data_IF_575830863663
#
_entry.id   IF_575830863663
#
_cell.length_a   1.000
_cell.length_b   1.000
_cell.length_c   1.000
_cell.angle_alpha   90.00
_cell.angle_beta   90.00
_cell.angle_gamma   90.00
#
_symmetry.space_group_name_H-M   'P 1'
#
loop_
_entity.id
_entity.type
_entity.pdbx_description
1 polymer ?
#
# COMPACT_ATOMS: atom_id res chain seq x y z
N UNK A 1 1.29 34.48 -20.77
CA UNK A 1 0.05 33.64 -20.98
C UNK A 1 -0.07 32.69 -21.74
N UNK A 2 0.59 31.33 -21.59
CA UNK A 2 -0.47 30.33 -20.75
C UNK A 2 0.15 29.21 -19.75
N UNK A 3 -0.57 29.34 -18.46
CA UNK A 3 -0.08 27.86 -18.12
C UNK A 3 -0.44 26.32 -18.19
N UNK A 4 0.28 25.76 -18.40
CA UNK A 4 0.32 24.48 -19.07
C UNK A 4 0.38 24.18 -17.58
N UNK A 5 -1.08 23.71 -17.14
CA UNK A 5 -0.98 22.01 -16.51
C UNK A 5 -0.85 21.60 -15.08
N UNK A 6 -0.70 22.19 -14.30
CA UNK A 6 -1.33 21.47 -12.58
C UNK A 6 -1.50 19.94 -13.52
N UNK A 7 -0.60 19.02 -13.19
CA UNK A 7 -1.26 17.42 -12.90
C UNK A 7 -0.30 17.11 -11.90
N UNK A 8 -0.85 16.69 -10.83
CA UNK A 8 -0.28 15.79 -9.85
C UNK A 8 0.74 17.05 -8.68
N UNK A 9 0.35 17.79 -8.27
CA UNK A 9 0.93 17.48 -6.60
C UNK A 9 1.09 16.49 -6.01
N UNK A 10 2.08 15.62 -5.76
CA UNK A 10 1.99 14.23 -4.66
C UNK A 10 1.66 14.71 -3.75
N UNK A 11 0.66 13.60 -2.98
CA UNK A 11 0.26 14.11 -1.75
C UNK A 11 1.11 14.88 -0.69
N UNK A 12 0.94 15.54 -0.34
CA UNK A 12 2.26 16.59 0.78
C UNK A 12 2.51 15.08 1.70
N UNK A 13 3.78 14.99 1.55
CA UNK A 13 4.58 13.63 2.52
C UNK A 13 3.71 13.56 3.79
N UNK A 14 2.95 13.05 4.06
CA UNK A 14 2.05 12.05 4.80
C UNK A 14 3.41 12.35 6.37
N UNK A 15 3.37 12.54 7.28
CA UNK A 15 4.47 12.74 7.74
C UNK A 15 4.69 11.73 8.73
N UNK A 16 3.95 10.26 8.77
CA UNK A 16 3.72 9.42 8.82
C UNK A 16 4.74 8.21 8.70
N UNK A 17 5.91 8.58 7.51
CA UNK A 17 6.98 8.15 7.62
C UNK A 17 8.07 8.06 8.43
N UNK A 18 8.05 9.39 9.30
CA UNK A 18 9.01 9.92 10.01
C UNK A 18 8.81 8.64 11.21
N UNK A 19 7.80 8.40 11.33
CA UNK A 19 7.59 7.36 12.35
C UNK A 19 7.01 5.48 12.12
N UNK A 20 7.47 5.32 11.08
CA UNK A 20 7.56 4.19 10.65
C UNK A 20 9.00 3.30 11.28
N UNK A 21 8.37 2.65 12.01
CA UNK A 21 9.10 1.07 12.45
C UNK A 21 10.06 0.87 11.08
N UNK A 22 9.70 0.31 10.50
CA UNK A 22 10.66 -0.10 9.24
C UNK A 22 11.82 0.82 8.80
N UNK A 23 11.66 2.19 9.03
CA UNK A 23 12.78 3.00 8.58
C UNK A 23 13.30 2.89 8.93
N UNK A 24 13.92 2.17 10.24
CA UNK A 24 15.59 1.45 10.81
C UNK A 24 15.61 0.78 11.08
N UNK A 25 15.22 -0.18 9.61
CA UNK A 25 15.48 -1.41 9.27
C UNK A 25 16.05 -1.65 7.93
N UNK A 26 16.43 -3.07 7.65
CA UNK A 26 17.07 -3.16 6.17
C UNK A 26 15.97 -3.39 5.08
N UNK A 27 16.34 -2.37 3.88
CA UNK A 27 15.25 -2.66 3.31
C UNK A 27 15.27 -3.84 2.52
N UNK A 28 16.10 -4.31 2.19
CA UNK A 28 15.98 -6.16 1.66
C UNK A 28 15.01 -6.52 2.21
N UNK A 29 15.13 -6.56 3.47
CA UNK A 29 13.78 -7.38 4.06
C UNK A 29 12.18 -6.96 3.22
N UNK A 30 11.87 -5.82 3.04
CA UNK A 30 10.65 -5.66 2.79
C UNK A 30 10.37 -5.70 1.10
N UNK A 31 11.83 -5.88 0.20
CA UNK A 31 11.39 -6.02 -1.09
C UNK A 31 12.73 -7.43 -1.43
N UNK A 32 11.49 -8.81 -0.83
CA UNK A 32 12.10 -10.13 -1.25
C UNK A 32 12.18 -9.83 -2.49
N UNK A 33 13.57 -10.56 -3.48
CA UNK A 33 12.93 -10.91 -4.68
C UNK A 33 12.38 -12.15 -5.38
N UNK A 34 11.36 -11.67 -5.71
CA UNK A 34 10.35 -12.69 -5.94
C UNK A 34 10.82 -13.84 -6.83
N UNK A 35 10.89 -15.22 -6.41
CA UNK A 35 11.39 -16.68 -6.32
C UNK A 35 12.67 -17.06 -6.01
N UNK A 36 13.13 -16.30 -4.83
CA UNK A 36 13.89 -16.89 -3.49
C UNK A 36 13.49 -17.75 -2.69
N UNK A 37 14.30 -18.84 -2.29
CA UNK A 37 13.94 -19.97 -1.39
C UNK A 37 13.44 -19.21 -0.01
N UNK A 38 14.21 -18.35 0.31
CA UNK A 38 13.96 -17.07 1.60
C UNK A 38 12.51 -16.51 1.57
N UNK A 39 12.08 -15.86 0.63
CA UNK A 39 11.35 -15.03 0.26
C UNK A 39 9.85 -15.01 1.14
N UNK A 40 9.40 -16.36 1.31
CA UNK A 40 8.15 -16.81 2.25
C UNK A 40 8.70 -16.57 4.01
N UNK A 41 10.12 -16.32 4.37
CA UNK A 41 10.82 -15.71 5.69
C UNK A 41 10.81 -14.56 5.65
N UNK A 42 11.64 -13.77 4.76
CA UNK A 42 11.34 -12.75 4.31
C UNK A 42 10.04 -11.70 4.65
N UNK A 43 9.41 -11.95 4.00
CA UNK A 43 8.13 -11.28 3.87
C UNK A 43 7.16 -11.63 5.58
N UNK A 44 7.77 -12.92 6.46
CA UNK A 44 7.04 -13.26 7.71
C UNK A 44 7.83 -12.13 8.16
N UNK A 45 9.02 -11.77 8.21
CA UNK A 45 9.76 -10.82 8.83
C UNK A 45 9.67 -9.13 9.38
N UNK A 46 9.08 -9.37 7.20
CA UNK A 46 8.83 -7.70 7.42
C UNK A 46 7.57 -7.43 7.69
N UNK A 47 6.55 -8.90 7.77
CA UNK A 47 4.83 -8.17 8.31
C UNK A 47 5.38 -8.49 10.23
N UNK A 48 6.10 -9.13 10.49
CA UNK A 48 6.49 -9.02 12.05
C UNK A 48 6.90 -7.39 12.60
N UNK A 49 7.38 -6.64 12.10
CA UNK A 49 8.30 -5.27 12.04
C UNK A 49 6.54 -4.47 11.83
N UNK A 50 6.06 -4.67 10.47
CA UNK A 50 4.54 -4.06 10.40
C UNK A 50 3.66 -4.17 11.97
N UNK A 51 3.55 -5.40 12.25
CA UNK A 51 2.59 -5.32 13.05
C UNK A 51 2.47 -4.80 14.49
N UNK A 52 3.73 -4.29 14.87
CA UNK A 52 4.14 -3.08 15.76
C UNK A 52 4.38 -1.64 15.42
N UNK A 53 3.97 -1.35 14.38
CA UNK A 53 4.22 -0.33 13.45
C UNK A 53 3.39 0.74 13.92
N UNK A 54 3.41 2.22 14.18
CA UNK A 54 1.90 2.87 14.75
C UNK A 54 1.10 3.32 13.33
N UNK A 55 2.06 3.12 12.60
CA UNK A 55 1.59 3.84 11.20
C UNK A 55 1.42 2.70 10.32
N UNK A 56 0.84 1.91 10.86
CA UNK A 56 1.20 0.82 9.69
C UNK A 56 -0.71 0.87 8.64
N UNK A 57 -1.80 1.31 9.57
CA UNK A 57 -3.15 1.39 8.77
C UNK A 57 -3.01 2.83 7.81
N UNK A 58 -1.95 4.15 7.29
CA UNK A 58 -1.95 4.97 6.90
C UNK A 58 -0.87 4.84 6.09
N UNK A 59 0.04 4.33 6.11
CA UNK A 59 0.82 3.42 5.61
C UNK A 59 0.59 2.35 4.42
N UNK A 60 -0.42 1.69 4.69
CA UNK A 60 -1.05 0.94 3.89
C UNK A 60 -2.28 1.52 2.45
N UNK A 61 -2.96 3.01 3.55
CA UNK A 61 -3.81 3.38 2.81
C UNK A 61 -3.37 4.94 2.00
N UNK A 62 -2.01 5.22 1.96
CA UNK A 62 -1.37 6.09 1.55
C UNK A 62 -0.55 5.31 0.29
N UNK A 63 0.36 3.98 0.23
CA UNK A 63 0.53 3.03 -0.76
C UNK A 63 -0.34 3.01 -2.05
N UNK A 64 -1.49 2.25 -1.75
CA UNK A 64 -2.87 1.65 -2.26
C UNK A 64 -3.37 2.87 -2.96
N UNK A 65 -3.25 4.67 -2.31
CA UNK A 65 -3.89 5.36 -3.21
C UNK A 65 -3.13 5.37 -4.27
N UNK A 66 -2.03 5.21 -4.83
CA UNK A 66 -1.22 5.81 -5.72
C UNK A 66 -0.53 4.71 -6.11
N UNK A 67 -0.16 3.51 -6.01
CA UNK A 67 0.59 2.43 -6.52
C UNK A 67 -0.61 1.80 -7.81
N UNK A 68 0.36 1.41 -8.55
CA UNK A 68 -0.12 0.86 -9.97
C UNK A 68 0.01 -0.73 -9.51
N UNK A 69 -1.69 -0.99 -9.40
CA UNK A 69 -2.34 -2.26 -9.16
C UNK A 69 -2.11 -3.79 -9.81
N UNK A 70 -1.58 -3.30 -11.37
CA UNK A 70 -0.53 -4.42 -11.57
C UNK A 70 0.89 -4.50 -11.57
N UNK A 71 1.34 -3.45 -10.72
CA UNK A 71 3.23 -3.70 -10.68
C UNK A 71 3.07 -3.50 -9.16
N UNK A 72 2.77 -4.24 -8.06
CA UNK A 72 2.75 -4.22 -6.76
C UNK A 72 4.41 -5.64 -6.66
N UNK A 73 4.68 -4.93 -5.21
CA UNK A 73 5.86 -5.25 -4.70
C UNK A 73 6.29 -5.49 -3.59
N UNK A 74 7.14 -6.73 -2.66
CA UNK A 74 7.13 -6.26 -1.54
C UNK A 74 5.88 -6.19 -0.56
N UNK A 75 6.55 -5.64 0.81
CA UNK A 75 5.16 -5.87 2.33
C UNK A 75 5.30 -4.13 2.55
N UNK A 76 3.76 -3.98 2.02
CA UNK A 76 3.66 -2.66 2.57
C UNK A 76 2.31 -2.79 4.16
N UNK A 77 2.49 -2.03 4.45
CA UNK A 77 1.23 -1.75 5.64
C UNK A 77 1.08 -3.51 6.84
N UNK A 78 2.19 -4.01 6.55
CA UNK A 78 2.02 -5.77 6.60
C UNK A 78 1.16 -6.43 5.79
N UNK A 79 1.27 -6.23 4.03
CA UNK A 79 0.59 -7.17 3.62
C UNK A 79 1.65 -6.48 2.72
N UNK A 80 1.60 -8.12 1.78
CA UNK A 80 1.89 -8.51 0.50
C UNK A 80 1.90 -8.19 -0.74
N UNK A 81 2.35 -8.23 -1.64
CA UNK A 81 2.46 -7.56 -3.06
C UNK A 81 0.63 -8.48 -3.64
N UNK A 82 0.90 -9.70 -3.81
CA UNK A 82 -0.29 -10.99 -3.18
C UNK A 82 -1.67 -10.26 -2.55
N UNK A 83 -1.22 -10.40 -0.97
CA UNK A 83 -2.22 -9.79 0.14
C UNK A 83 -3.36 -8.49 -0.38
N UNK A 84 -2.48 -7.13 -0.96
CA UNK A 84 -2.47 -6.11 -1.89
C UNK A 84 -3.85 -6.31 -2.76
N UNK A 85 -2.91 -7.29 -3.97
CA UNK A 85 -3.80 -7.57 -5.03
C UNK A 85 -5.47 -8.66 -4.60
N UNK A 86 -5.21 -9.36 -3.80
CA UNK A 86 -7.04 -9.80 -2.97
C UNK A 86 -7.69 -8.58 -2.41
N UNK A 87 -7.07 -7.43 -1.82
CA UNK A 87 -7.84 -6.39 -1.40
C UNK A 87 -8.38 -5.46 -2.27
N UNK A 88 -7.63 -5.27 -3.07
CA UNK A 88 -8.10 -4.37 -4.49
C UNK A 88 -8.89 -5.05 -5.44
N UNK A 89 -8.51 -6.74 -5.45
CA UNK A 89 -9.72 -7.39 -6.13
C UNK A 89 -11.54 -7.45 -5.28
N UNK A 90 -11.10 -7.96 -4.32
CA UNK A 90 -12.19 -7.48 -3.34
C UNK A 90 -13.03 -5.99 -3.41
N UNK A 91 -12.23 -5.17 -3.57
CA UNK A 91 -12.97 -3.82 -3.58
C UNK A 91 -13.37 -3.29 -4.57
N UNK A 92 -12.89 -4.16 -5.59
CA UNK A 92 -13.22 -3.99 -7.32
C UNK A 92 -14.74 -4.66 -7.65
N UNK A 93 -14.67 -5.68 -6.62
CA UNK A 93 -15.80 -6.58 -6.66
C UNK A 93 -17.21 -6.49 -6.24
N UNK A 94 -16.99 -5.52 -5.07
CA UNK A 94 -18.10 -4.79 -4.17
C UNK A 94 -18.92 -4.37 -4.99
N UNK A 95 -20.17 -5.02 -5.24
CA UNK A 95 -21.15 -3.89 -5.94
C UNK A 95 -21.32 -2.61 -5.08
N UNK A 96 -20.53 -1.57 -5.02
CA UNK A 96 -21.60 -0.35 -4.82
C UNK A 96 -22.80 -0.40 -4.37
N UNK A 97 -23.40 -0.37 -2.91
CA UNK A 97 -24.84 -0.06 -3.14
C UNK A 97 -25.10 1.26 -3.87
N UNK A 98 -25.93 0.66 -4.66
CA UNK A 98 -26.52 1.96 -5.82
C UNK A 98 -27.67 2.76 -5.33
N UNK A 99 -26.97 4.04 -4.59
CA UNK A 99 -27.72 4.92 -3.61
C UNK A 99 -28.33 5.62 -4.58
N UNK A 100 -29.34 5.52 -5.10
CA UNK A 100 -30.02 6.03 -6.06
C UNK A 100 -31.14 5.65 -7.07
N UNK A 101 -32.38 5.63 -6.13
CA UNK A 101 -33.67 5.39 -6.35
C UNK A 101 -35.07 5.92 -5.56
N UNK A 102 -35.16 6.64 -4.74
CA UNK A 102 -36.34 7.20 -3.72
C UNK A 102 -36.80 8.39 -4.54
N UNK A 103 -37.54 8.78 -5.83
CA UNK A 103 -38.27 9.51 -5.90
C UNK A 103 -39.47 9.98 -6.61
N UNK A 104 -40.44 9.97 -6.70
CA UNK A 104 -41.85 10.37 -7.01
C UNK A 104 -42.81 8.59 -7.27
#
# INVERSE_FOLDING_TARGET
>A
MNAHSSRFLPPLRTGWRDAAACGSTDPELFFPLDGGEDAPARIDAAKRICAGCPVRAECLVDVMAWEDPARRWGVVGGTSSEERADLFARHRDDPTPAMGGAAA
#
